data_IF_006568290391
#
_entry.id   IF_006568290391
#
_cell.length_a   1.000
_cell.length_b   1.000
_cell.length_c   1.000
_cell.angle_alpha   90.00
_cell.angle_beta   90.00
_cell.angle_gamma   90.00
#
_symmetry.space_group_name_H-M   'P 1'
#
loop_
_entity.id
_entity.type
_entity.pdbx_description
1 polymer ?
#
# COMPACT_ATOMS: atom_id res chain seq x y z
N UNK A 1 -8.83 -3.54 16.44
CA UNK A 1 -7.97 -4.15 15.71
C UNK A 1 -6.86 -3.07 15.59
N UNK A 2 -5.35 -3.96 16.35
CA UNK A 2 -4.43 -3.49 15.83
C UNK A 2 -3.93 -4.00 14.66
N UNK A 3 -2.87 -2.74 14.24
CA UNK A 3 -2.25 -3.34 13.19
C UNK A 3 -1.72 -4.23 12.51
N UNK A 4 -0.38 -4.85 14.02
CA UNK A 4 0.48 -5.45 14.01
C UNK A 4 -0.45 -6.96 14.11
N UNK A 5 -1.45 -7.36 14.50
CA UNK A 5 -2.82 -8.07 14.47
C UNK A 5 -2.95 -8.19 13.16
N UNK A 6 -3.63 -7.10 12.60
CA UNK A 6 -4.32 -7.29 11.34
C UNK A 6 -2.86 -7.61 10.10
N UNK A 7 -1.90 -7.41 10.32
CA UNK A 7 -0.85 -7.89 9.51
C UNK A 7 -0.08 -9.04 9.73
N UNK A 8 -0.22 -9.84 10.90
CA UNK A 8 0.05 -10.94 11.43
C UNK A 8 -0.72 -12.29 10.41
N UNK A 9 0.47 -12.92 10.15
CA UNK A 9 0.15 -14.03 9.18
C UNK A 9 -0.43 -15.37 10.13
N UNK A 10 -0.15 -15.44 11.56
CA UNK A 10 -1.18 -15.75 12.14
C UNK A 10 -2.05 -15.93 12.72
N UNK A 11 -3.17 -14.67 12.57
CA UNK A 11 -4.34 -14.56 12.87
C UNK A 11 -5.24 -13.78 11.81
N UNK A 12 -6.54 -14.57 11.90
CA UNK A 12 -7.37 -14.39 10.56
C UNK A 12 -8.47 -13.36 10.36
N UNK A 13 -8.30 -12.30 11.59
CA UNK A 13 -8.90 -11.45 11.89
C UNK A 13 -9.18 -10.33 10.74
N UNK A 14 -10.17 -10.32 9.74
CA UNK A 14 -10.38 -9.90 8.61
C UNK A 14 -9.29 -10.28 7.04
N UNK A 15 -9.14 -11.57 7.42
CA UNK A 15 -8.65 -12.12 6.40
C UNK A 15 -9.74 -13.24 6.02
N UNK A 16 -9.19 -14.22 4.77
CA UNK A 16 -9.92 -15.22 4.19
C UNK A 16 -8.86 -16.15 3.89
N UNK A 17 -9.84 -17.35 4.14
CA UNK A 17 -8.82 -18.44 3.36
C UNK A 17 -9.42 -18.84 1.85
N UNK A 18 -8.72 -18.98 1.03
CA UNK A 18 -8.99 -18.87 -0.74
C UNK A 18 -8.69 -20.35 -0.88
N UNK A 19 -8.79 -21.62 -1.50
CA UNK A 19 -8.83 -22.64 -1.49
C UNK A 19 -8.41 -22.27 -2.99
N UNK A 20 -7.38 -22.53 -3.23
CA UNK A 20 -6.39 -22.65 -4.63
C UNK A 20 -7.51 -23.32 -5.76
N UNK A 21 -8.10 -22.95 -7.10
CA UNK A 21 -8.81 -24.03 -8.08
C UNK A 21 -8.06 -24.15 -9.26
N UNK A 22 -8.31 -24.84 -10.22
CA UNK A 22 -7.76 -25.00 -11.49
C UNK A 22 -7.82 -24.22 -11.81
N UNK A 23 -6.86 -23.14 -12.49
CA UNK A 23 -7.48 -22.15 -13.75
C UNK A 23 -7.13 -20.60 -13.11
N UNK A 24 -6.83 -21.15 -11.55
CA UNK A 24 -6.67 -19.82 -10.25
C UNK A 24 -5.30 -19.32 -11.09
N UNK A 25 -5.03 -17.64 -11.38
CA UNK A 25 -4.20 -17.25 -10.98
C UNK A 25 -3.77 -16.39 -9.49
N UNK A 26 -2.66 -15.95 -9.03
CA UNK A 26 -2.48 -14.73 -7.95
C UNK A 26 -3.33 -13.55 -8.33
N UNK A 27 -2.77 -12.98 -9.84
CA UNK A 27 -3.66 -11.95 -10.61
C UNK A 27 -5.50 -12.10 -10.40
N UNK A 28 -5.85 -13.13 -10.44
CA UNK A 28 -6.99 -13.18 -10.73
C UNK A 28 -7.74 -13.49 -9.06
N UNK A 29 -6.87 -13.88 -8.40
CA UNK A 29 -7.33 -14.19 -6.82
C UNK A 29 -7.06 -12.75 -5.90
N UNK A 30 -6.29 -11.88 -6.39
CA UNK A 30 -5.78 -10.65 -6.29
C UNK A 30 -7.35 -9.86 -6.23
N UNK A 31 -7.95 -9.85 -7.40
CA UNK A 31 -8.65 -9.23 -8.41
C UNK A 31 -10.07 -9.70 -7.17
N UNK A 32 -10.45 -10.74 -7.17
CA UNK A 32 -11.70 -11.30 -6.58
C UNK A 32 -11.63 -10.94 -4.91
N UNK A 33 -10.90 -10.86 -4.35
CA UNK A 33 -10.42 -10.36 -2.87
C UNK A 33 -10.35 -8.89 -3.39
N UNK A 34 -10.33 -8.12 -4.06
CA UNK A 34 -9.82 -6.72 -3.74
C UNK A 34 -8.46 -6.61 -2.93
N UNK A 35 -7.35 -7.25 -3.22
CA UNK A 35 -5.79 -7.07 -2.60
C UNK A 35 -4.88 -6.93 -3.73
N UNK A 36 -3.86 -6.91 -3.49
CA UNK A 36 -2.50 -7.30 -3.68
C UNK A 36 -1.72 -8.35 -4.29
N UNK A 37 -0.87 -8.42 -4.98
CA UNK A 37 -0.22 -9.63 -4.75
C UNK A 37 0.92 -9.41 -3.36
N UNK A 38 1.09 -8.25 -3.59
CA UNK A 38 2.38 -8.29 -2.04
C UNK A 38 1.79 -8.50 -0.74
N UNK A 39 0.42 -8.10 -0.85
CA UNK A 39 -0.41 -8.67 0.58
C UNK A 39 -0.87 -10.15 0.60
N UNK A 40 -1.24 -10.67 -0.44
CA UNK A 40 -0.65 -12.16 -0.50
C UNK A 40 0.10 -12.71 -0.34
N UNK A 41 1.22 -12.53 -0.74
CA UNK A 41 2.58 -12.61 -0.32
C UNK A 41 2.92 -12.34 0.28
N UNK A 42 2.62 -11.32 1.42
CA UNK A 42 2.82 -11.15 2.57
C UNK A 42 2.64 -11.93 3.68
N UNK A 43 0.95 -11.85 3.53
CA UNK A 43 0.14 -13.02 4.51
C UNK A 43 0.71 -14.71 4.53
N UNK A 44 1.36 -15.01 3.18
CA UNK A 44 1.36 -16.82 2.76
C UNK A 44 3.01 -16.72 2.96
N UNK A 45 3.68 -15.64 3.68
CA UNK A 45 5.39 -15.86 3.78
C UNK A 45 6.16 -16.08 2.47
N UNK A 46 5.73 -15.75 1.44
CA UNK A 46 6.01 -15.84 0.37
C UNK A 46 7.39 -14.78 0.35
N UNK A 47 8.71 -15.01 -0.06
CA UNK A 47 9.52 -14.15 -0.57
C UNK A 47 9.80 -13.67 -1.81
N UNK A 48 8.98 -14.82 -2.64
CA UNK A 48 8.98 -14.46 -4.48
C UNK A 48 7.55 -15.24 -4.93
N UNK A 49 7.07 -14.99 -5.79
CA UNK A 49 5.95 -15.86 -6.82
C UNK A 49 6.44 -17.09 -7.36
N UNK A 50 5.59 -18.16 -6.21
CA UNK A 50 5.57 -19.92 -6.83
C UNK A 50 4.56 -19.67 -7.94
N UNK A 51 4.65 -20.83 -8.28
CA UNK A 51 3.50 -21.59 -9.11
C UNK A 51 2.74 -22.19 -8.02
N UNK A 52 1.10 -21.62 -7.92
CA UNK A 52 -0.08 -22.29 -6.90
C UNK A 52 -0.52 -23.54 -8.27
N UNK A 53 -0.57 -24.03 -7.32
CA UNK A 53 -1.26 -25.60 -7.55
C UNK A 53 -3.23 -25.90 -6.76
N UNK A 54 -3.55 -26.54 -7.92
CA UNK A 54 -5.03 -26.95 -6.95
C UNK A 54 -5.33 -27.54 -5.51
N UNK A 55 -5.51 -26.82 -4.77
CA UNK A 55 -6.07 -27.71 -3.24
C UNK A 55 -4.72 -26.70 -2.60
N UNK A 56 -3.88 -25.85 -2.69
CA UNK A 56 -3.10 -24.88 -1.78
C UNK A 56 -4.24 -23.93 -1.06
N UNK A 57 -3.92 -23.72 0.00
CA UNK A 57 -4.62 -22.77 1.02
C UNK A 57 -3.81 -21.32 0.69
N UNK A 58 -4.85 -20.51 0.39
CA UNK A 58 -4.39 -19.35 0.55
C UNK A 58 -4.80 -17.94 1.50
N UNK A 59 -4.23 -17.50 2.14
CA UNK A 59 -4.93 -16.07 3.14
C UNK A 59 -4.71 -15.05 2.12
N UNK A 60 -5.98 -14.45 2.16
CA UNK A 60 -6.16 -13.09 1.80
C UNK A 60 -6.86 -11.88 2.89
N UNK A 61 -6.75 -10.95 2.42
CA UNK A 61 -7.00 -9.80 2.76
C UNK A 61 -7.77 -8.51 1.87
N UNK A 62 -9.04 -8.23 2.05
CA UNK A 62 -9.51 -7.12 1.85
C UNK A 62 -8.81 -6.08 1.79
N UNK A 63 -8.43 -4.69 0.53
CA UNK A 63 -7.52 -3.51 1.11
C UNK A 63 -8.27 -2.79 0.63
N UNK A 64 -9.75 -2.50 0.95
CA UNK A 64 -10.89 -2.03 1.13
C UNK A 64 -10.36 -0.35 1.89
N UNK A 65 -9.35 0.02 2.38
CA UNK A 65 -9.21 1.46 3.29
C UNK A 65 -9.37 2.48 2.41
N UNK A 66 -9.23 3.52 3.10
CA UNK A 66 -9.39 4.64 2.13
C UNK A 66 -8.18 5.52 3.64
N UNK A 67 -7.25 6.24 2.62
CA UNK A 67 -6.22 7.63 3.31
C UNK A 67 -7.04 8.37 3.31
N UNK A 68 -7.10 9.25 4.83
CA UNK A 68 -6.92 10.77 4.48
C UNK A 68 -6.17 11.52 5.15
N UNK A 69 -5.40 12.44 4.24
CA UNK A 69 -4.74 13.48 4.11
C UNK A 69 -5.14 14.47 4.60
N UNK A 70 -4.29 15.13 5.54
CA UNK A 70 -4.61 16.15 6.84
C UNK A 70 -3.36 16.72 6.39
N UNK A 71 -2.69 17.74 5.65
CA UNK A 71 -1.98 18.83 5.20
C UNK A 71 -1.85 19.85 6.71
N UNK A 72 -2.42 20.29 7.47
CA UNK A 72 -2.04 21.04 8.11
C UNK A 72 -1.48 20.54 10.52
N UNK A 73 -2.13 19.07 9.48
CA UNK A 73 -1.63 18.55 10.85
C UNK A 73 -0.58 17.63 10.43
N UNK A 74 0.46 17.70 9.45
CA UNK A 74 1.49 16.84 8.57
C UNK A 74 0.99 15.48 8.62
N UNK A 75 -0.08 15.22 8.91
CA UNK A 75 -0.62 13.24 8.62
C UNK A 75 -1.27 12.94 7.69
N UNK A 76 -1.47 11.90 7.68
CA UNK A 76 -1.78 10.54 6.54
C UNK A 76 -2.00 9.71 7.41
N UNK A 77 -3.58 9.37 7.46
CA UNK A 77 -3.61 7.95 8.10
C UNK A 77 -4.66 7.17 7.50
N UNK A 78 -4.61 5.62 7.67
CA UNK A 78 -5.55 4.93 6.77
C UNK A 78 -6.77 4.78 7.86
N UNK A 79 -7.81 3.76 7.24
CA UNK A 79 -8.98 4.18 7.59
C UNK A 79 -10.01 3.26 7.15
N UNK A 80 -10.41 1.92 8.04
CA UNK A 80 -11.72 0.96 7.46
C UNK A 80 -13.12 1.54 7.69
N UNK A 81 -13.37 1.88 6.20
CA UNK A 81 -14.90 2.72 6.94
C UNK A 81 -14.67 3.97 7.63
N UNK A 82 -15.66 3.46 8.88
CA UNK A 82 -15.23 4.39 9.97
C UNK A 82 -14.49 4.74 11.08
N UNK A 83 -13.59 3.13 11.02
CA UNK A 83 -12.58 2.70 12.26
C UNK A 83 -11.37 3.36 11.98
N UNK A 84 -10.81 3.75 12.45
CA UNK A 84 -8.86 4.11 12.06
C UNK A 84 -8.29 3.09 12.38
N UNK A 85 -7.52 2.76 11.46
CA UNK A 85 -6.34 1.88 11.53
C UNK A 85 -4.78 2.44 12.41
N UNK A 86 -4.27 3.44 11.34
CA UNK A 86 -3.07 3.49 11.24
C UNK A 86 -3.03 5.33 11.30
N UNK A 87 -2.14 5.86 12.38
CA UNK A 87 -1.68 7.73 11.40
C UNK A 87 -0.29 7.48 11.15
N UNK A 88 0.41 8.26 10.08
CA UNK A 88 1.69 8.23 9.43
C UNK A 88 2.17 9.92 9.39
N UNK A 89 3.07 10.38 10.31
CA UNK A 89 3.73 11.23 10.20
C UNK A 89 4.37 11.93 9.07
N UNK A 90 3.99 12.94 8.58
CA UNK A 90 4.47 13.85 7.22
C UNK A 90 6.00 14.32 7.26
N UNK A 91 6.90 13.96 6.82
CA UNK A 91 8.19 14.24 7.55
C UNK A 91 8.41 15.73 6.38
N UNK A 92 8.32 15.36 5.24
CA UNK A 92 8.07 17.29 4.14
C UNK A 92 6.96 16.54 3.68
N UNK A 93 5.90 17.91 3.49
CA UNK A 93 5.00 18.35 2.11
C UNK A 93 5.69 18.78 0.90
N UNK A 94 6.38 19.04 0.20
CA UNK A 94 6.69 19.11 -1.26
C UNK A 94 5.46 19.96 -2.11
N UNK A 95 4.54 20.69 -2.11
CA UNK A 95 3.56 20.62 -2.40
C UNK A 95 3.85 22.42 -3.07
N UNK A 96 3.27 22.90 -4.36
CA UNK A 96 3.19 24.17 -4.64
C UNK A 96 1.47 24.79 -4.50
N UNK A 97 1.36 25.54 -3.44
CA UNK A 97 0.51 26.34 -3.22
C UNK A 97 -0.33 25.05 -1.79
N UNK A 98 -1.74 25.63 -1.63
CA UNK A 98 -2.55 24.94 -0.94
C UNK A 98 -3.32 23.83 -1.72
N UNK A 99 -2.89 22.11 -0.82
CA UNK A 99 -4.06 21.27 -1.45
C UNK A 99 -5.31 21.87 -1.27
N UNK A 100 -6.39 21.60 -2.50
CA UNK A 100 -7.55 22.01 -2.25
C UNK A 100 -8.15 20.42 -1.29
N UNK A 101 -9.10 20.78 -0.29
CA UNK A 101 -10.07 20.00 -0.14
C UNK A 101 -10.81 18.70 -0.73
N UNK A 102 -10.82 17.60 -0.92
CA UNK A 102 -11.51 17.01 -1.96
C UNK A 102 -11.44 15.57 -1.59
N UNK A 103 -11.82 15.25 -2.50
CA UNK A 103 -12.25 13.31 -2.68
C UNK A 103 -11.10 13.03 -4.04
N UNK A 104 -10.05 11.92 -3.89
CA UNK A 104 -9.67 11.23 -5.02
C UNK A 104 -9.41 9.52 -4.64
N UNK A 105 -8.62 9.79 -5.40
CA UNK A 105 -8.10 7.99 -5.43
C UNK A 105 -6.91 8.02 -5.67
N UNK A 106 -5.79 6.89 -5.08
CA UNK A 106 -4.66 6.15 -6.22
C UNK A 106 -4.85 5.65 -7.08
N UNK A 107 -3.97 6.42 -7.81
CA UNK A 107 -3.85 6.13 -9.04
C UNK A 107 -3.16 5.05 -9.83
N UNK A 108 -1.63 5.10 -9.64
CA UNK A 108 -1.02 3.86 -9.75
C UNK A 108 0.09 3.58 -8.25
N UNK A 109 0.60 2.46 -8.37
CA UNK A 109 1.54 1.92 -7.01
C UNK A 109 3.00 1.31 -8.18
N UNK A 110 3.76 2.23 -7.77
CA UNK A 110 4.77 1.68 -8.20
C UNK A 110 6.16 1.13 -7.15
N UNK A 111 7.49 0.34 -7.68
CA UNK A 111 8.77 0.45 -7.12
C UNK A 111 9.59 0.67 -7.65
N UNK A 112 11.22 0.92 -6.95
CA UNK A 112 11.56 1.52 -7.91
C UNK A 112 13.14 1.39 -7.31
N UNK A 113 14.17 0.62 -8.11
CA UNK A 113 15.37 0.35 -7.38
C UNK A 113 16.41 1.39 -8.40
N UNK A 114 16.98 1.73 -8.15
CA UNK A 114 18.34 2.28 -8.93
C UNK A 114 17.80 2.90 -10.32
N UNK A 115 16.54 3.40 -10.41
CA UNK A 115 15.94 4.36 -11.10
C UNK A 115 15.26 3.85 -12.17
N UNK A 116 15.20 2.00 -11.64
CA UNK A 116 14.57 1.17 -12.60
C UNK A 116 13.26 0.32 -12.11
N UNK A 117 12.01 0.69 -12.49
CA UNK A 117 10.88 -0.36 -12.16
C UNK A 117 10.97 -1.80 -11.83
N UNK A 118 10.42 -1.69 -11.01
CA UNK A 118 10.53 -3.21 -10.20
C UNK A 118 9.05 -3.98 -9.97
N UNK A 119 9.17 -5.14 -10.93
CA UNK A 119 7.42 -5.43 -10.12
C UNK A 119 7.47 -6.56 -9.39
N UNK A 120 6.55 -6.60 -9.22
CA UNK A 120 6.24 -7.41 -7.25
C UNK A 120 6.70 -8.57 -7.34
N UNK A 121 6.58 -9.14 -8.66
CA UNK A 121 6.82 -10.77 -8.36
C UNK A 121 8.64 -10.77 -8.89
N UNK A 122 9.11 -9.95 -8.58
CA UNK A 122 10.81 -9.60 -8.26
C UNK A 122 11.33 -10.20 -6.79
N UNK A 123 12.50 -10.76 -7.26
CA UNK A 123 12.72 -10.89 -5.54
C UNK A 123 13.70 -9.80 -5.07
N UNK A 124 13.84 -8.23 -5.89
CA UNK A 124 14.23 -7.47 -5.98
C UNK A 124 13.43 -6.05 -5.07
N UNK A 125 11.66 -7.02 -5.51
CA UNK A 125 10.96 -6.04 -4.68
C UNK A 125 10.44 -5.43 -3.50
N UNK A 126 11.35 -6.22 -2.56
CA UNK A 126 11.28 -5.72 -1.59
C UNK A 126 12.13 -4.66 -0.41
N UNK A 127 13.74 -4.90 -1.69
CA UNK A 127 14.76 -3.54 -1.79
C UNK A 127 14.43 -2.42 -2.06
N UNK A 128 13.45 -2.64 -3.12
CA UNK A 128 12.79 -1.56 -3.87
C UNK A 128 11.98 -0.43 -2.76
N UNK A 129 12.03 0.70 -3.36
CA UNK A 129 11.80 1.96 -3.18
C UNK A 129 9.96 2.32 -3.51
N UNK A 130 9.15 2.37 -2.32
CA UNK A 130 7.82 2.39 -2.79
C UNK A 130 7.48 3.49 -3.57
N UNK A 131 6.50 3.87 -4.30
CA UNK A 131 5.97 5.15 -4.51
C UNK A 131 4.01 4.83 -4.88
N UNK A 132 3.58 5.69 -4.10
CA UNK A 132 2.24 5.61 -4.24
C UNK A 132 1.76 6.77 -5.19
N UNK A 133 1.18 6.67 -6.00
CA UNK A 133 0.79 8.24 -6.80
C UNK A 133 -0.84 8.15 -6.90
N UNK A 134 -1.14 9.71 -6.64
CA UNK A 134 -2.46 10.26 -6.42
C UNK A 134 -3.07 10.44 -7.46
N UNK A 135 -3.97 10.29 -8.02
CA UNK A 135 -4.76 10.88 -9.14
C UNK A 135 -4.71 12.63 -9.66
N UNK A 136 -5.67 13.17 -8.88
CA UNK A 136 -6.03 14.46 -8.84
C UNK A 136 -6.05 14.89 -7.34
N UNK A 137 -4.96 16.13 -6.74
CA UNK A 137 -4.07 16.68 -7.72
C UNK A 137 -2.70 15.27 -8.29
N UNK A 138 -2.28 15.52 -9.13
CA UNK A 138 -0.74 14.73 -8.81
C UNK A 138 0.02 14.83 -7.63
N UNK A 139 0.12 14.08 -6.74
CA UNK A 139 0.72 13.66 -6.10
C UNK A 139 1.64 12.70 -5.70
N UNK A 140 2.92 12.87 -5.38
CA UNK A 140 3.89 11.42 -4.87
C UNK A 140 3.30 10.94 -3.48
N UNK A 141 3.68 10.09 -2.71
CA UNK A 141 3.52 9.64 -1.31
C UNK A 141 5.01 8.75 -1.34
N UNK A 142 5.88 8.87 -0.87
CA UNK A 142 7.14 7.96 -0.89
C UNK A 142 8.12 7.76 0.43
N UNK A 143 8.86 7.14 0.42
CA UNK A 143 9.66 6.75 1.50
C UNK A 143 10.59 8.07 1.43
N UNK A 144 11.09 8.35 3.08
CA UNK A 144 12.68 9.28 2.76
C UNK A 144 13.91 8.80 2.37
N UNK A 145 14.57 9.57 1.54
CA UNK A 145 16.23 9.12 0.74
C UNK A 145 16.54 9.83 1.81
N UNK A 146 17.11 10.64 3.40
CA UNK A 146 17.42 11.58 3.56
C UNK A 146 17.32 13.38 2.88
N UNK A 147 18.60 13.94 3.38
CA UNK A 147 18.92 15.40 3.12
C UNK A 147 17.93 15.62 1.76
N UNK A 148 17.85 15.26 0.44
CA UNK A 148 17.01 15.69 -0.33
C UNK A 148 15.46 15.68 -0.04
N UNK A 149 15.25 15.08 0.80
CA UNK A 149 13.96 15.04 0.92
C UNK A 149 13.27 16.69 1.20
N UNK A 150 14.23 17.60 1.37
CA UNK A 150 13.74 18.96 1.51
C UNK A 150 13.26 19.65 0.54
N UNK A 151 13.62 19.05 -1.04
CA UNK A 151 13.01 19.55 -1.97
C UNK A 151 12.70 19.16 -2.75
N UNK A 152 12.29 17.53 -1.90
CA UNK A 152 10.99 16.68 -2.93
C UNK A 152 10.14 16.99 -3.01
N UNK A 153 9.24 17.31 -4.56
CA UNK A 153 7.82 16.93 -4.09
C UNK A 153 7.19 15.83 -3.61
N UNK A 154 6.07 16.62 -3.56
CA UNK A 154 4.92 15.36 -2.96
C UNK A 154 5.10 15.08 -1.60
N UNK A 155 4.42 14.05 -0.85
CA UNK A 155 4.79 13.44 0.67
C UNK A 155 5.65 12.93 0.85
N UNK A 156 6.32 12.61 1.74
CA UNK A 156 7.84 12.55 2.34
C UNK A 156 7.13 11.86 3.59
N UNK A 157 7.40 9.94 3.83
CA UNK A 157 6.91 9.58 5.10
C UNK A 157 8.44 8.91 5.56
N UNK A 158 8.46 8.28 6.81
CA UNK A 158 9.40 7.58 7.22
C UNK A 158 9.63 6.31 6.48
N UNK A 159 10.93 5.81 5.81
CA UNK A 159 11.13 4.31 5.01
C UNK A 159 10.33 3.51 5.21
N UNK A 160 10.16 3.19 6.53
CA UNK A 160 9.32 2.18 7.39
C UNK A 160 7.81 2.00 7.00
N UNK A 161 7.10 3.42 7.67
CA UNK A 161 5.93 3.71 6.99
C UNK A 161 5.17 3.86 5.82
N UNK A 162 6.03 4.38 5.17
CA UNK A 162 5.92 4.24 3.46
C UNK A 162 5.74 2.40 3.37
N UNK A 163 6.66 1.66 3.86
CA UNK A 163 6.64 0.09 2.97
C UNK A 163 5.38 -0.13 3.66
N UNK A 164 4.96 0.01 5.10
CA UNK A 164 3.40 -0.20 5.76
C UNK A 164 2.48 0.99 4.90
N UNK A 165 2.23 1.78 4.55
CA UNK A 165 1.45 2.03 3.76
C UNK A 165 1.06 1.70 2.29
N UNK A 166 2.09 1.09 2.01
CA UNK A 166 2.05 0.44 0.25
C UNK A 166 1.70 -0.60 0.34
N UNK A 167 1.75 -1.81 1.47
CA UNK A 167 1.45 -3.18 1.51
C UNK A 167 -0.22 -2.60 2.30
N UNK A 168 -0.47 -1.78 2.76
CA UNK A 168 -1.98 -1.89 3.67
C UNK A 168 -3.04 -0.96 2.33
N UNK A 169 -2.51 -0.82 0.77
CA UNK A 169 -3.15 -0.17 0.01
C UNK A 169 -3.27 -0.12 -1.60
N UNK A 170 -3.77 -0.33 -2.13
CA UNK A 170 -4.67 -0.97 -3.27
C UNK A 170 -4.53 0.33 -4.41
N UNK A 171 -4.29 0.02 -5.43
CA UNK A 171 -5.03 0.92 -6.80
C UNK A 171 -6.84 0.91 -6.32
N UNK A 172 -7.38 2.74 -6.62
CA UNK A 172 -8.53 2.84 -6.63
C UNK A 172 -8.68 3.01 -5.44
N UNK A 173 -8.11 2.90 -3.92
CA UNK A 173 -8.63 3.31 -2.48
C UNK A 173 -8.57 4.55 -2.99
N UNK A 174 -9.82 5.11 -1.85
CA UNK A 174 -10.32 6.54 -2.17
C UNK A 174 -9.08 7.24 -1.52
N UNK A 175 -8.79 8.22 -1.59
CA UNK A 175 -7.87 9.36 -0.58
C UNK A 175 -8.99 10.84 -0.63
N UNK A 176 -9.03 11.00 0.75
CA UNK A 176 -9.55 12.41 1.18
C UNK A 176 -8.37 12.91 1.31
N UNK A 177 -8.90 14.53 0.93
CA UNK A 177 -7.79 15.60 1.31
C UNK A 177 -8.57 16.81 2.06
N UNK A 178 -8.54 17.15 3.45
CA UNK A 178 -8.86 18.18 4.37
C UNK A 178 -7.94 19.55 4.79
#
# INVERSE_FOLDING_TARGET
MNLDELLSTSRMDGKKSHIVKRGNSFLGIAAEYHTTLDMIMHLNGMMELKNIQPGEELIVMPLDFRLLLEPHRNSISVWDGGKFIREYPILHLGVTGKLAPGKTKIGSKLAELDGRQIPVQSKDYRAADKIIQISKPALQIRGSAGAEDRTAHGIVLRAEDMEEISLLTRVGNEVEIR
#
